data_IF_613252055365
#
_entry.id   IF_613252055365
#
_cell.length_a   1.000
_cell.length_b   1.000
_cell.length_c   1.000
_cell.angle_alpha   90.00
_cell.angle_beta   90.00
_cell.angle_gamma   90.00
#
_symmetry.space_group_name_H-M   'P 1'
#
loop_
_entity.id
_entity.type
_entity.pdbx_description
1 polymer ?
#
# COMPACT_ATOMS: atom_id res chain seq x y z
N UNK A 1 -16.90 -29.56 46.20
CA UNK A 1 -16.48 -29.27 47.95
C UNK A 1 -14.96 -28.78 47.61
N UNK A 2 -14.66 -27.23 47.74
CA UNK A 2 -15.51 -26.07 48.66
C UNK A 2 -15.22 -24.85 47.66
N UNK A 3 -16.18 -24.09 47.05
CA UNK A 3 -16.95 -22.81 47.21
C UNK A 3 -16.07 -21.52 47.38
N UNK A 4 -16.51 -20.68 46.78
CA UNK A 4 -15.54 -19.26 46.24
C UNK A 4 -16.28 -18.55 47.54
N UNK A 5 -15.05 -17.66 47.43
CA UNK A 5 -16.01 -16.32 48.59
C UNK A 5 -16.71 -15.53 48.19
N UNK A 6 -17.50 -15.43 48.69
CA UNK A 6 -18.92 -14.61 48.40
C UNK A 6 -18.75 -13.01 48.61
N UNK A 7 -19.11 -12.18 47.85
CA UNK A 7 -19.31 -10.68 48.90
C UNK A 7 -19.72 -10.25 49.75
N UNK A 8 -19.51 -9.42 50.70
CA UNK A 8 -20.15 -8.37 51.87
C UNK A 8 -20.12 -7.50 51.13
N UNK A 9 -21.13 -7.01 51.77
CA UNK A 9 -22.15 -5.41 51.29
C UNK A 9 -21.90 -4.79 52.56
N UNK A 10 -21.63 -3.54 52.31
CA UNK A 10 -22.39 -2.57 53.56
C UNK A 10 -22.40 -1.16 53.11
N UNK A 11 -23.27 -0.14 53.11
CA UNK A 11 -23.42 0.76 53.03
C UNK A 11 -22.98 2.38 53.38
N UNK A 12 -22.26 3.72 52.69
CA UNK A 12 -23.39 4.40 53.52
C UNK A 12 -22.96 5.76 51.76
N UNK A 13 -24.31 6.01 51.49
CA UNK A 13 -24.59 7.65 51.39
C UNK A 13 -23.10 8.78 50.65
N UNK A 14 -23.41 9.34 49.35
CA UNK A 14 -24.03 10.96 49.38
C UNK A 14 -23.78 10.95 47.97
N UNK A 15 -25.02 11.31 47.25
CA UNK A 15 -24.95 12.27 45.50
C UNK A 15 -25.11 13.85 45.80
N UNK A 16 -24.63 14.54 44.75
CA UNK A 16 -25.52 14.66 43.87
C UNK A 16 -25.12 15.00 42.39
N UNK A 17 -25.39 14.96 41.32
CA UNK A 17 -25.76 14.41 40.02
C UNK A 17 -25.63 16.86 39.57
N UNK A 18 -24.96 16.47 38.44
CA UNK A 18 -25.42 17.48 37.25
C UNK A 18 -24.90 17.16 36.11
N UNK A 19 -25.91 17.25 34.78
CA UNK A 19 -25.72 16.61 33.43
C UNK A 19 -25.13 17.68 32.95
N UNK A 20 -24.50 18.35 31.71
CA UNK A 20 -24.73 18.24 30.58
C UNK A 20 -24.11 17.89 29.16
N UNK A 21 -25.06 17.50 28.22
CA UNK A 21 -25.22 17.55 27.39
C UNK A 21 -23.47 17.09 26.23
N UNK A 22 -23.21 16.14 25.22
CA UNK A 22 -24.23 16.22 23.87
C UNK A 22 -24.22 15.01 23.03
N UNK A 23 -25.22 14.94 22.50
CA UNK A 23 -26.04 14.29 21.09
C UNK A 23 -24.97 12.78 20.73
N UNK A 24 -25.33 11.76 20.69
CA UNK A 24 -26.85 11.34 19.94
C UNK A 24 -27.11 11.17 18.39
N UNK A 25 -27.14 10.04 18.01
CA UNK A 25 -27.46 9.02 16.76
C UNK A 25 -26.69 9.39 15.24
N UNK A 26 -26.22 7.99 15.23
CA UNK A 26 -26.58 6.83 14.32
C UNK A 26 -26.66 7.37 12.20
N UNK A 27 -26.90 6.31 11.52
CA UNK A 27 -26.22 6.23 10.81
C UNK A 27 -26.05 6.15 8.99
N UNK A 28 -25.70 6.96 8.15
CA UNK A 28 -25.97 6.88 6.75
C UNK A 28 -24.79 6.92 5.95
N UNK A 29 -24.63 6.63 4.63
CA UNK A 29 -25.64 6.15 3.62
C UNK A 29 -24.11 5.98 2.48
N UNK A 30 -24.18 4.98 1.39
CA UNK A 30 -23.09 4.73 0.52
C UNK A 30 -24.09 6.05 -0.59
N UNK A 31 -23.26 6.57 -0.75
CA UNK A 31 -23.14 7.86 -1.92
C UNK A 31 -21.82 7.64 -2.45
N UNK A 32 -21.71 6.89 -4.02
CA UNK A 32 -21.11 7.04 -4.92
C UNK A 32 -20.91 8.77 -5.39
N UNK A 33 -20.20 9.54 -5.45
CA UNK A 33 -20.16 10.36 -6.32
C UNK A 33 -18.79 10.50 -7.11
N UNK A 34 -19.01 10.37 -8.36
CA UNK A 34 -18.06 10.48 -9.21
C UNK A 34 -17.96 11.62 -9.40
N UNK A 35 -17.11 12.11 -8.57
CA UNK A 35 -16.98 13.91 -8.94
C UNK A 35 -15.86 13.97 -9.89
N UNK A 36 -17.07 14.50 -11.28
CA UNK A 36 -16.08 14.98 -12.06
C UNK A 36 -14.83 16.17 -12.19
N UNK A 37 -13.65 15.53 -12.38
CA UNK A 37 -12.08 16.17 -11.97
C UNK A 37 -12.49 17.17 -13.05
N UNK A 38 -12.12 18.69 -12.16
CA UNK A 38 -11.71 19.52 -12.80
C UNK A 38 -10.30 19.70 -13.46
N UNK A 39 -10.03 19.91 -14.63
CA UNK A 39 -8.85 19.64 -15.31
C UNK A 39 -7.75 20.62 -14.07
N UNK A 40 -6.90 19.31 -13.59
CA UNK A 40 -5.52 20.02 -12.60
C UNK A 40 -4.70 21.03 -13.64
N UNK A 41 -3.99 21.43 -12.92
CA UNK A 41 -3.43 22.54 -13.56
C UNK A 41 -2.38 21.93 -14.02
N UNK A 42 -1.51 22.53 -15.25
CA UNK A 42 -0.32 21.87 -15.98
C UNK A 42 0.10 21.03 -15.50
N UNK A 43 0.22 20.04 -15.30
CA UNK A 43 1.68 19.25 -14.97
C UNK A 43 1.22 18.85 -15.82
N UNK A 44 2.87 18.71 -16.59
CA UNK A 44 2.93 18.10 -18.11
C UNK A 44 3.07 16.53 -17.55
N UNK A 45 2.10 16.03 -17.26
CA UNK A 45 2.50 14.42 -17.05
C UNK A 45 1.68 13.82 -18.31
N UNK A 46 2.79 12.83 -18.64
CA UNK A 46 2.40 12.18 -20.07
C UNK A 46 2.08 10.96 -19.21
N UNK A 47 0.78 10.58 -19.81
CA UNK A 47 0.47 9.12 -19.38
C UNK A 47 0.46 8.22 -20.88
N UNK A 48 1.23 7.04 -20.52
CA UNK A 48 1.81 5.97 -21.40
C UNK A 48 0.54 4.78 -21.02
N UNK A 49 0.45 4.28 -22.24
CA UNK A 49 -0.16 2.64 -21.77
C UNK A 49 0.37 1.82 -22.77
N UNK A 50 1.00 1.10 -21.72
CA UNK A 50 1.82 -0.25 -22.36
C UNK A 50 0.77 -1.27 -22.71
N UNK A 51 0.37 -2.32 -24.30
CA UNK A 51 -0.06 -3.09 -24.14
C UNK A 51 0.49 -3.91 -24.98
N UNK A 52 0.06 -5.73 -24.51
CA UNK A 52 0.94 -6.49 -24.61
C UNK A 52 0.02 -7.84 -23.76
N UNK A 53 0.68 -8.78 -24.30
CA UNK A 53 0.01 -10.22 -23.77
C UNK A 53 1.00 -10.24 -22.41
N UNK A 54 0.65 -11.39 -21.64
CA UNK A 54 1.43 -11.54 -20.48
C UNK A 54 2.31 -12.13 -20.69
N UNK A 55 3.70 -12.27 -19.67
CA UNK A 55 5.13 -12.44 -20.04
C UNK A 55 5.92 -11.90 -21.25
N UNK A 56 5.62 -10.93 -21.85
CA UNK A 56 6.18 -10.37 -23.16
C UNK A 56 7.04 -9.31 -22.42
N UNK A 57 6.90 -8.94 -21.23
CA UNK A 57 8.10 -8.32 -20.55
C UNK A 57 7.95 -6.53 -20.13
N UNK A 58 6.93 -6.61 -20.29
CA UNK A 58 6.30 -5.16 -20.32
C UNK A 58 6.69 -4.32 -18.59
N UNK A 59 6.57 -4.57 -17.62
CA UNK A 59 7.14 -4.71 -16.49
C UNK A 59 8.24 -4.32 -16.54
N UNK A 60 9.24 -5.58 -16.76
CA UNK A 60 11.17 -5.47 -17.57
C UNK A 60 11.25 -4.13 -18.01
N UNK A 61 10.57 -3.75 -18.90
CA UNK A 61 10.54 -2.51 -19.73
C UNK A 61 10.56 -1.03 -19.19
N UNK A 62 9.38 -1.04 -18.47
CA UNK A 62 9.00 -0.53 -17.31
C UNK A 62 10.29 0.18 -16.56
N UNK A 63 10.67 -1.09 -15.37
CA UNK A 63 12.23 -1.05 -14.87
C UNK A 63 12.92 -0.11 -15.93
N UNK A 64 13.68 -1.14 -17.07
CA UNK A 64 14.51 -0.48 -17.59
C UNK A 64 14.34 1.02 -18.45
N UNK A 65 13.62 1.06 -18.84
CA UNK A 65 12.99 2.49 -19.03
C UNK A 65 13.12 3.88 -17.98
N UNK A 66 13.05 3.15 -16.46
CA UNK A 66 13.35 4.14 -15.38
C UNK A 66 14.76 4.35 -15.03
N UNK A 67 15.54 3.09 -15.72
CA UNK A 67 17.19 3.15 -15.46
C UNK A 67 17.99 4.27 -16.62
N UNK A 68 17.03 4.18 -17.88
CA UNK A 68 17.34 4.90 -18.84
C UNK A 68 17.07 6.49 -18.86
N UNK A 69 15.91 6.54 -18.28
CA UNK A 69 16.18 8.17 -18.21
C UNK A 69 16.73 8.67 -16.89
N UNK A 70 17.22 8.10 -15.95
CA UNK A 70 17.67 8.79 -15.15
C UNK A 70 19.43 8.67 -14.83
N UNK A 71 19.90 7.50 -16.13
CA UNK A 71 21.30 7.31 -16.25
C UNK A 71 21.96 8.07 -17.15
N UNK A 72 22.98 9.11 -17.12
CA UNK A 72 23.29 9.28 -18.44
C UNK A 72 23.86 8.64 -19.11
N UNK A 73 24.58 7.43 -18.46
CA UNK A 73 25.61 6.38 -19.30
C UNK A 73 25.58 5.40 -18.95
N UNK A 74 25.76 4.26 -19.66
CA UNK A 74 26.07 2.59 -19.46
C UNK A 74 26.95 2.43 -18.21
N UNK A 75 28.17 2.93 -17.90
CA UNK A 75 29.03 2.66 -17.07
C UNK A 75 28.47 3.63 -16.20
N UNK A 76 27.79 4.81 -16.11
CA UNK A 76 27.52 5.21 -14.48
C UNK A 76 25.81 4.17 -14.08
N UNK A 77 25.21 3.55 -15.18
CA UNK A 77 24.01 2.50 -14.83
C UNK A 77 24.67 1.69 -14.47
N UNK A 78 25.47 0.80 -14.64
CA UNK A 78 26.22 -0.68 -14.22
C UNK A 78 26.89 -0.26 -13.01
N UNK A 79 27.23 0.69 -12.02
CA UNK A 79 28.07 0.56 -11.28
C UNK A 79 27.38 1.63 -10.48
N UNK A 80 26.17 1.65 -10.32
CA UNK A 80 24.50 1.97 -9.38
C UNK A 80 23.77 0.75 -8.96
N UNK A 81 22.91 1.02 -7.87
CA UNK A 81 21.92 -0.03 -7.41
C UNK A 81 21.07 0.19 -8.89
N UNK A 82 20.47 -0.99 -9.81
CA UNK A 82 19.30 -0.59 -10.31
C UNK A 82 18.19 0.39 -10.07
N UNK A 83 17.36 0.73 -10.41
CA UNK A 83 16.00 1.73 -10.39
C UNK A 83 15.01 0.52 -10.32
N UNK A 84 14.35 -0.35 -9.30
CA UNK A 84 13.17 -1.61 -9.61
C UNK A 84 11.96 -0.48 -9.28
N UNK A 85 11.06 -0.40 -9.54
CA UNK A 85 9.88 0.58 -9.93
C UNK A 85 8.69 -0.84 -9.81
N UNK A 86 8.78 -1.56 -10.70
CA UNK A 86 7.68 -2.42 -10.35
C UNK A 86 8.61 -4.06 -10.17
N UNK A 87 8.10 -4.50 -8.86
CA UNK A 87 8.74 -5.46 -8.21
C UNK A 87 8.05 -6.81 -8.71
N UNK A 88 9.68 -7.55 -9.50
CA UNK A 88 9.93 -8.33 -10.34
C UNK A 88 10.64 -9.52 -9.97
N UNK A 89 10.21 -11.04 -9.72
CA UNK A 89 10.85 -12.01 -9.61
C UNK A 89 11.38 -12.90 -10.56
N UNK A 90 12.41 -13.05 -11.03
CA UNK A 90 13.50 -14.21 -12.09
C UNK A 90 13.65 -15.42 -11.42
N UNK A 91 13.26 -16.50 -12.21
CA UNK A 91 14.35 -17.55 -11.66
C UNK A 91 15.81 -17.58 -13.48
N UNK A 92 16.66 -17.35 -12.45
CA UNK A 92 17.94 -17.58 -13.37
C UNK A 92 18.17 -18.59 -13.32
N UNK A 93 19.01 -19.47 -14.13
CA UNK A 93 19.97 -20.67 -14.33
C UNK A 93 21.25 -20.29 -14.67
N UNK A 94 21.78 -21.04 -13.52
CA UNK A 94 23.57 -20.67 -12.91
C UNK A 94 24.44 -22.13 -13.02
N UNK A 95 25.27 -21.95 -13.95
CA UNK A 95 26.41 -23.14 -13.87
C UNK A 95 25.95 -23.88 -15.46
N UNK A 96 26.82 -24.87 -15.37
CA UNK A 96 26.75 -25.66 -16.45
C UNK A 96 25.94 -26.74 -15.88
N UNK A 97 25.33 -26.83 -14.61
CA UNK A 97 24.25 -27.53 -14.01
C UNK A 97 22.61 -27.20 -13.92
N UNK A 98 22.81 -26.34 -15.11
CA UNK A 98 21.54 -25.39 -14.75
C UNK A 98 20.57 -25.63 -13.37
N UNK A 99 20.93 -25.22 -12.77
CA UNK A 99 20.71 -24.93 -11.36
C UNK A 99 19.33 -23.82 -11.39
N UNK A 100 18.80 -23.32 -10.97
CA UNK A 100 17.33 -22.51 -10.63
C UNK A 100 17.50 -21.81 -9.41
N UNK A 101 17.87 -20.13 -9.69
CA UNK A 101 17.67 -19.70 -8.54
C UNK A 101 16.87 -18.71 -8.75
N UNK A 102 15.53 -18.16 -7.98
CA UNK A 102 14.80 -16.81 -7.92
C UNK A 102 15.67 -15.89 -7.20
N UNK A 103 15.45 -14.63 -8.20
CA UNK A 103 15.78 -13.35 -7.48
C UNK A 103 15.09 -12.79 -7.30
#
# INVERSE_FOLDING_TARGET
MVILPSNEVDHSENHPKQRLSSQVSAPETSTSSLSSSSPLPNDDTINILLLGETGVGKSTFINAFANYLIFNSFEQAESSEPIVIIPVSFTMTIGDNFEEQRI
#
